data_IF_540631502408
#
_entry.id   IF_540631502408
#
_cell.length_a   1.000
_cell.length_b   1.000
_cell.length_c   1.000
_cell.angle_alpha   90.00
_cell.angle_beta   90.00
_cell.angle_gamma   90.00
#
_symmetry.space_group_name_H-M   'P 1'
#
loop_
_entity.id
_entity.type
_entity.pdbx_description
1 polymer ?
#
# COMPACT_ATOMS: atom_id res chain seq x y z
N UNK A 1 68.40 -1.34 30.64
CA UNK A 1 67.87 -2.82 29.74
C UNK A 1 65.99 -2.11 30.77
N UNK A 2 65.44 -1.57 30.13
CA UNK A 2 63.92 -1.62 30.52
C UNK A 2 63.61 -0.63 29.24
N UNK A 3 64.14 -0.17 28.20
CA UNK A 3 63.41 0.48 27.65
C UNK A 3 62.74 -0.10 26.23
N UNK A 4 62.35 -1.21 26.39
CA UNK A 4 62.11 -2.29 24.97
C UNK A 4 60.71 -2.92 25.86
N UNK A 5 60.16 -3.00 26.13
CA UNK A 5 58.49 -3.75 26.24
C UNK A 5 57.41 -2.71 26.42
N UNK A 6 57.81 -1.68 26.69
CA UNK A 6 56.39 -0.49 26.73
C UNK A 6 55.57 -0.10 25.51
N UNK A 7 56.63 -0.25 24.23
CA UNK A 7 56.10 -0.23 23.03
C UNK A 7 55.53 -1.27 22.32
N UNK A 8 54.91 -2.10 23.01
CA UNK A 8 54.09 -3.28 22.03
C UNK A 8 53.13 -3.61 23.08
N UNK A 9 52.45 -2.79 23.75
CA UNK A 9 51.12 -3.11 24.50
C UNK A 9 50.16 -1.87 23.81
N UNK A 10 50.38 -1.04 22.62
CA UNK A 10 50.09 0.20 22.88
C UNK A 10 49.59 0.09 21.36
N UNK A 11 49.15 -1.34 20.68
CA UNK A 11 48.67 -1.72 19.37
C UNK A 11 47.43 -2.79 19.05
N UNK A 12 46.93 -2.76 20.22
CA UNK A 12 45.77 -3.76 19.82
C UNK A 12 44.55 -3.52 20.08
N UNK A 13 44.10 -1.91 20.17
CA UNK A 13 42.93 -1.06 20.31
C UNK A 13 41.88 -0.65 18.88
N UNK A 14 42.40 -1.38 18.00
CA UNK A 14 42.17 -1.07 16.58
C UNK A 14 41.15 -2.64 16.16
N UNK A 15 40.48 -3.15 16.52
CA UNK A 15 39.00 -3.92 15.59
C UNK A 15 37.76 -4.22 17.24
N UNK A 16 36.64 -3.52 16.34
CA UNK A 16 35.79 -3.53 17.55
C UNK A 16 34.66 -2.52 16.44
N UNK A 17 34.38 -2.40 15.18
CA UNK A 17 33.10 -1.89 14.36
C UNK A 17 32.20 -3.14 14.57
N UNK A 18 31.45 -2.96 15.55
CA UNK A 18 30.22 -4.00 15.58
C UNK A 18 29.02 -2.92 14.58
N UNK A 19 29.00 -4.28 13.51
CA UNK A 19 27.93 -4.12 12.68
C UNK A 19 26.59 -4.35 13.86
N UNK A 20 25.92 -3.04 13.79
CA UNK A 20 25.14 -3.07 14.74
C UNK A 20 23.59 -3.32 13.27
N UNK A 21 22.76 -4.27 13.30
CA UNK A 21 21.73 -4.20 12.41
C UNK A 21 21.35 -3.51 12.57
N UNK A 22 21.13 -1.75 11.52
CA UNK A 22 20.01 -1.50 11.85
C UNK A 22 18.84 -1.65 11.78
N UNK A 23 18.22 -2.37 13.08
CA UNK A 23 16.67 -2.98 12.99
C UNK A 23 15.65 -1.45 12.25
N UNK A 24 15.41 -1.96 11.44
CA UNK A 24 14.27 -1.40 10.31
C UNK A 24 13.73 -0.70 11.42
N UNK A 25 14.02 0.43 12.10
CA UNK A 25 13.33 1.62 13.02
C UNK A 25 11.96 1.10 12.75
N UNK A 26 11.68 0.77 14.18
CA UNK A 26 9.68 0.91 14.09
C UNK A 26 9.43 2.28 14.74
N UNK A 27 9.97 3.35 13.73
CA UNK A 27 9.58 4.53 13.80
C UNK A 27 7.80 4.04 13.58
N UNK A 28 6.96 5.24 14.46
CA UNK A 28 5.89 5.16 14.45
C UNK A 28 5.10 5.61 13.85
N UNK A 29 4.98 5.21 12.42
CA UNK A 29 4.76 5.21 10.99
C UNK A 29 3.19 4.83 11.04
N UNK A 30 2.87 5.58 10.84
CA UNK A 30 0.55 4.75 10.90
C UNK A 30 0.83 5.28 9.83
N UNK A 31 1.38 4.18 8.76
CA UNK A 31 1.22 4.27 7.22
C UNK A 31 1.42 2.39 7.15
N UNK A 32 0.58 1.67 6.66
CA UNK A 32 0.31 0.05 6.33
C UNK A 32 1.05 -0.41 5.14
N UNK A 33 1.65 -1.09 6.19
CA UNK A 33 2.99 -2.08 5.12
C UNK A 33 2.04 -2.57 3.73
N UNK A 34 2.55 -2.05 2.47
CA UNK A 34 2.12 -2.77 1.29
C UNK A 34 2.31 -4.57 1.82
N UNK A 35 1.12 -5.47 1.38
CA UNK A 35 1.43 -6.77 0.82
C UNK A 35 2.07 -7.18 -0.39
N UNK A 36 2.45 -8.25 -0.46
CA UNK A 36 3.25 -8.94 -1.76
C UNK A 36 1.49 -8.98 -2.74
N UNK A 37 1.92 -8.65 -4.26
CA UNK A 37 0.95 -9.32 -5.16
C UNK A 37 0.74 -10.98 -5.16
N UNK A 38 -0.52 -10.88 -5.60
CA UNK A 38 -1.13 -12.20 -6.12
C UNK A 38 -1.40 -12.48 -6.94
N UNK A 39 -1.85 -13.72 -7.12
CA UNK A 39 -1.87 -14.42 -8.58
C UNK A 39 -3.77 -14.75 -8.38
N UNK A 40 -4.60 -14.85 -9.41
CA UNK A 40 -4.28 -15.06 -10.96
C UNK A 40 -4.32 -13.66 -11.58
N UNK A 41 -3.53 -13.98 -12.81
CA UNK A 41 -3.51 -12.80 -13.82
C UNK A 41 -4.40 -12.49 -14.09
N UNK A 42 -4.84 -10.91 -14.10
CA UNK A 42 -6.11 -10.35 -14.15
C UNK A 42 -6.11 -8.46 -14.45
N UNK A 43 -7.16 -8.54 -15.14
CA UNK A 43 -7.53 -6.46 -15.71
C UNK A 43 -8.93 -6.52 -14.84
N UNK A 44 -7.92 -5.49 -14.11
CA UNK A 44 -9.56 -4.68 -13.80
C UNK A 44 -9.99 -3.44 -14.25
N UNK A 45 -11.10 -2.62 -14.86
CA UNK A 45 -11.39 -1.18 -15.08
C UNK A 45 -12.33 -1.03 -13.60
N UNK A 46 -11.60 -0.07 -13.20
CA UNK A 46 -12.57 0.95 -12.13
C UNK A 46 -13.15 2.39 -12.16
N UNK A 47 -13.73 2.56 -11.64
CA UNK A 47 -14.13 4.06 -11.30
C UNK A 47 -13.61 4.32 -9.90
N UNK A 48 -12.84 5.33 -9.95
CA UNK A 48 -13.03 5.37 -8.26
C UNK A 48 -13.34 7.36 -8.10
N UNK A 49 -13.88 7.16 -7.47
CA UNK A 49 -14.29 8.53 -6.35
C UNK A 49 -14.29 9.04 -5.45
N UNK A 50 -12.74 9.70 -5.37
CA UNK A 50 -12.60 9.74 -3.95
C UNK A 50 -13.27 11.81 -3.48
N UNK A 51 -13.73 11.40 -2.41
CA UNK A 51 -14.17 12.63 -2.04
C UNK A 51 -13.52 13.30 -0.64
N UNK A 52 -13.54 14.61 -0.35
CA UNK A 52 -13.03 15.28 0.70
C UNK A 52 -13.46 16.49 1.09
N UNK A 53 -13.55 16.94 2.11
CA UNK A 53 -14.46 18.28 2.95
C UNK A 53 -14.92 19.58 1.66
N UNK A 54 -13.75 19.55 0.82
CA UNK A 54 -14.34 20.50 0.08
C UNK A 54 -14.15 20.36 -1.50
N UNK A 55 -14.07 19.07 -1.73
CA UNK A 55 -13.63 18.48 -3.61
C UNK A 55 -14.11 17.47 -3.55
N UNK A 56 -14.52 16.35 -4.72
CA UNK A 56 -14.49 15.54 -5.24
C UNK A 56 -13.40 15.41 -6.42
N UNK A 57 -13.09 13.86 -6.43
CA UNK A 57 -12.48 13.93 -7.80
C UNK A 57 -12.88 12.55 -8.26
N UNK A 58 -12.96 12.33 -9.81
CA UNK A 58 -13.07 11.13 -10.26
C UNK A 58 -12.13 10.50 -11.08
N UNK A 59 -11.84 9.43 -11.31
CA UNK A 59 -11.01 8.64 -12.18
C UNK A 59 -11.40 7.58 -12.66
N UNK A 60 -10.61 6.97 -13.73
CA UNK A 60 -11.22 5.56 -14.20
C UNK A 60 -9.69 4.63 -14.27
N UNK A 61 -9.59 4.00 -12.35
CA UNK A 61 -8.53 3.04 -12.86
C UNK A 61 -8.37 1.68 -13.86
N UNK A 62 -7.31 1.39 -14.47
CA UNK A 62 -7.28 0.17 -15.00
C UNK A 62 -5.83 -1.02 -14.47
N UNK A 63 -6.37 -1.19 -13.57
CA UNK A 63 -5.23 -1.90 -13.04
C UNK A 63 -4.94 -3.39 -13.33
N UNK A 64 -3.92 -3.69 -13.73
CA UNK A 64 -3.11 -5.28 -14.16
C UNK A 64 -2.47 -6.14 -12.92
N UNK A 65 -3.05 -7.02 -12.33
CA UNK A 65 -1.89 -8.08 -11.15
C UNK A 65 -1.76 -8.92 -11.73
N UNK A 66 -0.75 -9.54 -11.56
CA UNK A 66 -0.12 -10.94 -11.41
C UNK A 66 0.04 -11.32 -9.66
N UNK A 67 0.88 -12.37 -9.64
CA UNK A 67 1.65 -13.25 -8.29
C UNK A 67 2.99 -12.56 -8.24
N UNK A 68 3.45 -11.70 -9.54
CA UNK A 68 4.70 -10.62 -9.53
C UNK A 68 4.64 -9.36 -9.76
N UNK A 69 3.74 -8.62 -9.71
CA UNK A 69 3.14 -7.33 -10.12
C UNK A 69 1.97 -6.76 -9.99
N UNK A 70 1.94 -5.79 -9.35
CA UNK A 70 0.57 -4.67 -9.30
C UNK A 70 1.22 -3.21 -10.36
N UNK A 71 0.15 -3.16 -11.47
CA UNK A 71 0.18 -2.02 -12.26
C UNK A 71 -1.29 -1.61 -12.76
N UNK A 72 -0.65 -0.50 -12.31
CA UNK A 72 -2.40 1.14 -12.43
C UNK A 72 -2.34 2.05 -13.34
N UNK A 73 -2.53 1.98 -13.79
CA UNK A 73 -2.98 3.37 -14.70
C UNK A 73 -3.96 4.37 -14.59
N UNK A 74 -3.95 5.44 -13.54
CA UNK A 74 -4.81 6.21 -13.67
C UNK A 74 -5.41 6.98 -14.51
N UNK A 75 -6.75 7.49 -15.30
CA UNK A 75 -7.25 7.95 -16.22
C UNK A 75 -7.90 9.25 -15.95
N UNK A 76 -7.78 10.28 -16.68
CA UNK A 76 -9.28 10.86 -16.23
C UNK A 76 -10.65 10.67 -16.89
N UNK A 77 -11.98 11.59 -16.81
CA UNK A 77 -13.04 11.06 -17.44
C UNK A 77 -12.66 11.12 -18.86
N UNK A 78 -11.83 12.18 -19.68
CA UNK A 78 -11.53 11.92 -20.62
C UNK A 78 -10.41 11.13 -21.57
N UNK A 79 -9.67 10.40 -20.59
CA UNK A 79 -8.74 8.91 -20.90
C UNK A 79 -7.86 9.84 -21.09
N UNK A 80 -7.35 10.91 -20.24
CA UNK A 80 -6.12 11.20 -20.38
C UNK A 80 -5.33 10.30 -19.18
N UNK A 81 -4.13 10.12 -19.21
CA UNK A 81 -3.35 9.27 -17.95
C UNK A 81 -3.13 11.05 -17.22
N UNK A 82 -3.40 10.42 -16.13
CA UNK A 82 -2.82 11.22 -14.75
C UNK A 82 -1.90 10.42 -13.89
N UNK A 83 -1.70 9.53 -14.09
CA UNK A 83 -0.84 8.90 -13.10
C UNK A 83 -0.52 7.51 -14.11
N UNK A 84 0.91 6.80 -13.65
CA UNK A 84 1.04 5.07 -14.09
C UNK A 84 1.70 4.51 -12.50
N UNK A 85 1.48 3.94 -12.24
CA UNK A 85 2.08 2.84 -11.00
C UNK A 85 2.36 1.77 -10.58
N UNK A 86 3.51 1.16 -10.50
CA UNK A 86 3.82 -0.38 -10.74
C UNK A 86 4.40 -0.24 -9.09
N UNK A 87 4.40 -1.80 -8.90
CA UNK A 87 4.72 -2.43 -7.52
C UNK A 87 5.08 -3.41 -7.74
N UNK A 88 6.07 -4.24 -7.67
CA UNK A 88 6.88 -5.52 -8.14
C UNK A 88 6.63 -6.17 -6.73
N UNK A 89 6.05 -5.96 -5.15
CA UNK A 89 6.39 -6.47 -4.10
C UNK A 89 7.59 -5.99 -3.20
N UNK A 90 8.31 -4.82 -3.51
CA UNK A 90 9.29 -4.11 -2.70
C UNK A 90 9.20 -2.67 -3.51
N UNK A 91 8.72 -2.43 -4.21
CA UNK A 91 9.75 -0.80 -4.78
C UNK A 91 7.88 -0.50 -5.51
N UNK A 92 7.46 0.86 -5.19
CA UNK A 92 6.55 1.57 -6.17
C UNK A 92 7.68 2.62 -6.78
N UNK A 93 7.22 2.26 -8.20
CA UNK A 93 7.64 3.40 -9.14
C UNK A 93 5.97 3.85 -9.66
N UNK A 94 6.13 5.21 -9.53
CA UNK A 94 5.12 6.19 -9.94
C UNK A 94 5.27 7.34 -10.81
N UNK A 95 4.96 7.72 -12.04
CA UNK A 95 4.69 9.02 -12.68
C UNK A 95 3.73 9.45 -12.56
N UNK A 96 3.65 11.05 -12.46
CA UNK A 96 2.71 11.30 -12.43
C UNK A 96 2.65 12.86 -13.43
N UNK A 97 0.95 12.89 -14.18
CA UNK A 97 1.08 14.44 -15.12
C UNK A 97 0.90 15.48 -13.84
N UNK A 98 1.58 16.43 -14.24
CA UNK A 98 1.31 17.74 -13.28
C UNK A 98 0.03 18.00 -13.42
N UNK A 99 -0.96 17.66 -14.10
CA UNK A 99 -2.24 17.98 -13.93
C UNK A 99 -3.05 17.40 -13.15
N UNK A 100 -2.45 16.08 -12.44
CA UNK A 100 -3.04 15.11 -11.30
C UNK A 100 -3.03 16.09 -10.17
N UNK A 101 -4.09 16.82 -9.17
CA UNK A 101 -3.84 17.41 -8.02
C UNK A 101 -3.35 16.86 -6.93
N UNK A 102 -2.55 17.28 -6.60
CA UNK A 102 -1.29 17.14 -5.30
C UNK A 102 -1.71 16.52 -4.01
N UNK A 103 -3.16 17.07 -4.00
CA UNK A 103 -3.61 15.78 -2.76
C UNK A 103 -4.07 14.33 -3.29
N UNK A 104 -3.99 14.01 -4.42
CA UNK A 104 -3.66 13.00 -4.87
C UNK A 104 -2.86 12.53 -4.91
N UNK A 105 -2.53 11.18 -3.94
CA UNK A 105 -1.75 10.32 -4.16
C UNK A 105 -1.84 8.84 -4.51
N UNK A 106 -1.39 8.42 -5.79
CA UNK A 106 -1.31 7.45 -6.33
C UNK A 106 -0.94 6.08 -5.60
N UNK A 107 0.33 5.78 -4.44
CA UNK A 107 1.07 5.65 -3.31
C UNK A 107 -0.76 5.13 -2.44
N UNK A 108 -1.27 5.95 -1.95
CA UNK A 108 -2.50 5.56 -1.25
C UNK A 108 -3.04 4.67 -1.76
N UNK A 109 -3.50 5.52 -3.29
CA UNK A 109 -4.20 3.91 -3.83
C UNK A 109 -4.41 2.35 -3.97
N UNK A 110 -2.38 2.49 -4.11
CA UNK A 110 -2.67 1.08 -4.17
C UNK A 110 -2.74 0.41 -2.73
N UNK A 111 -2.16 1.39 -1.47
CA UNK A 111 -2.68 0.51 -0.01
C UNK A 111 -3.79 0.38 0.02
N UNK A 112 -5.29 1.14 -0.32
CA UNK A 112 -6.53 0.99 -0.32
C UNK A 112 -6.64 -0.04 -0.96
N UNK A 113 -6.56 -0.49 -2.33
CA UNK A 113 -7.02 -1.26 -3.10
C UNK A 113 -6.40 -3.03 -2.11
N UNK A 114 -5.30 -2.88 -2.08
CA UNK A 114 -4.91 -3.86 -1.25
C UNK A 114 -5.49 -4.08 0.03
N UNK A 115 -5.68 -3.09 1.00
CA UNK A 115 -7.01 -3.20 1.75
C UNK A 115 -8.32 -3.59 1.47
N UNK A 116 -8.74 -3.43 0.48
CA UNK A 116 -9.63 -3.65 0.00
C UNK A 116 -10.32 -5.43 -0.52
N UNK A 117 -8.61 -5.54 -1.35
CA UNK A 117 -9.18 -6.65 -2.38
C UNK A 117 -8.27 -7.72 -1.87
N UNK A 118 -7.04 -7.50 -1.10
CA UNK A 118 -6.49 -8.82 -0.21
C UNK A 118 -7.01 -9.75 0.61
N UNK A 119 -6.90 -10.98 0.63
CA UNK A 119 -7.73 -12.29 1.61
C UNK A 119 -6.54 -11.57 2.85
N UNK A 120 -7.41 -11.43 3.90
CA UNK A 120 -7.29 -11.08 5.51
C UNK A 120 -5.80 -11.65 5.71
N UNK A 121 -5.78 -12.89 5.58
CA UNK A 121 -4.65 -13.69 5.95
C UNK A 121 -3.52 -13.31 5.13
N UNK A 122 -3.42 -12.57 4.01
CA UNK A 122 -2.22 -12.37 2.85
C UNK A 122 -2.14 -10.90 3.77
N UNK A 123 -2.86 -9.90 4.04
CA UNK A 123 -2.52 -8.86 4.76
C UNK A 123 -1.98 -8.59 6.43
N UNK A 124 -2.29 -9.55 6.53
CA UNK A 124 -2.08 -10.11 8.03
C UNK A 124 -0.72 -10.08 8.75
N UNK A 125 -0.12 -11.13 7.11
CA UNK A 125 1.86 -11.52 7.07
C UNK A 125 2.61 -10.85 7.42
N UNK A 126 1.83 -9.23 6.51
CA UNK A 126 2.82 -8.18 6.79
C UNK A 126 2.64 -6.76 7.88
N UNK A 127 1.41 -7.07 8.79
CA UNK A 127 0.90 -6.31 9.55
C UNK A 127 2.01 -6.23 10.58
N UNK A 128 2.70 -4.64 11.43
CA UNK A 128 3.14 -5.49 12.92
C UNK A 128 2.36 -5.97 13.69
N UNK A 129 2.80 -5.53 14.89
CA UNK A 129 1.60 -6.00 16.31
C UNK A 129 0.96 -5.12 16.58
N UNK A 130 1.11 -3.72 16.27
CA UNK A 130 0.65 -2.30 16.33
C UNK A 130 -0.79 -2.41 15.58
N UNK A 131 -0.80 -3.14 14.68
CA UNK A 131 -1.91 -3.27 13.66
C UNK A 131 -3.08 -4.65 13.69
N UNK A 132 -4.13 -4.11 13.84
CA UNK A 132 -5.36 -5.06 14.05
C UNK A 132 -5.99 -5.06 12.76
N UNK A 133 -6.37 -5.60 12.38
CA UNK A 133 -7.54 -5.78 10.77
C UNK A 133 -8.44 -7.03 11.53
N UNK A 134 -9.64 -6.47 11.14
CA UNK A 134 -10.88 -7.07 11.57
C UNK A 134 -11.38 -7.36 10.28
N UNK A 135 -12.12 -8.33 10.16
CA UNK A 135 -13.40 -8.73 8.85
C UNK A 135 -14.49 -9.49 9.23
N UNK A 136 -15.41 -8.99 8.51
CA UNK A 136 -16.85 -9.72 8.08
C UNK A 136 -17.23 -9.99 6.44
N UNK A 137 -18.24 -10.39 6.26
CA UNK A 137 -18.23 -10.45 4.60
C UNK A 137 -18.47 -9.01 4.32
N UNK A 138 -19.37 -8.28 5.03
CA UNK A 138 -19.34 -6.90 4.37
C UNK A 138 -18.86 -5.75 4.93
N UNK A 139 -17.80 -5.91 6.12
CA UNK A 139 -17.77 -4.61 6.55
C UNK A 139 -15.85 -5.19 7.12
N UNK A 140 -14.56 -4.18 6.52
CA UNK A 140 -13.78 -4.40 7.19
C UNK A 140 -12.92 -3.46 7.98
N UNK A 141 -11.98 -3.82 8.53
CA UNK A 141 -11.60 -2.09 9.66
C UNK A 141 -10.31 -2.55 10.34
N UNK A 142 -9.51 -1.56 9.53
CA UNK A 142 -8.45 -1.37 10.00
C UNK A 142 -8.01 -0.31 11.45
N UNK A 143 -7.24 -0.98 12.20
CA UNK A 143 -6.84 -0.23 13.32
C UNK A 143 -5.29 -0.28 13.67
N UNK A 144 -4.84 1.02 13.77
CA UNK A 144 -3.51 1.10 14.15
C UNK A 144 -3.42 1.49 16.54
N UNK A 145 -3.26 0.66 16.71
CA UNK A 145 -3.26 0.47 18.50
C UNK A 145 -5.25 0.28 18.44
N UNK A 146 -5.36 1.20 19.05
CA UNK A 146 -6.55 1.30 19.12
C UNK A 146 -7.20 2.14 18.47
N UNK A 147 -6.95 3.29 17.45
CA UNK A 147 -7.48 4.04 16.59
C UNK A 147 -7.47 3.68 15.62
N UNK A 148 -8.92 3.79 15.15
CA UNK A 148 -9.80 3.48 13.80
C UNK A 148 -9.02 4.11 12.75
N UNK A 149 -8.17 3.03 11.98
CA UNK A 149 -7.79 4.16 10.60
C UNK A 149 -8.48 3.82 9.10
N UNK A 150 -9.02 2.55 8.97
CA UNK A 150 -9.74 2.75 7.34
C UNK A 150 -10.94 2.08 8.08
N UNK A 151 -12.31 2.11 7.68
CA UNK A 151 -13.35 1.41 7.29
C UNK A 151 -13.38 0.82 6.44
N UNK A 152 -13.82 -0.47 5.59
CA UNK A 152 -14.26 -0.59 4.31
C UNK A 152 -15.80 -0.93 4.15
N UNK A 153 -16.84 -0.82 3.68
CA UNK A 153 -17.99 -1.55 3.27
C UNK A 153 -17.94 -2.17 1.91
N UNK A 154 -18.53 -3.35 2.04
CA UNK A 154 -18.21 -4.11 0.97
C UNK A 154 -20.32 -3.68 0.62
N UNK A 155 -20.70 -2.87 -0.40
CA UNK A 155 -21.92 -2.59 -0.82
C UNK A 155 -23.30 -3.80 -1.88
N UNK A 156 -22.04 -4.43 -2.92
CA UNK A 156 -22.00 -5.47 -3.50
C UNK A 156 -20.86 -6.32 -3.31
N UNK A 157 -21.30 -7.47 -2.27
CA UNK A 157 -20.09 -8.71 -2.04
C UNK A 157 -20.53 -9.39 -3.09
N UNK A 158 -19.18 -9.58 -3.76
CA UNK A 158 -18.93 -10.25 -4.73
C UNK A 158 -17.75 -11.50 -4.56
N UNK A 159 -17.93 -13.12 -4.26
CA UNK A 159 -16.88 -13.95 -3.89
C UNK A 159 -15.52 -14.32 -5.12
N UNK A 160 -15.80 -13.65 -6.21
CA UNK A 160 -14.58 -12.96 -6.68
C UNK A 160 -14.09 -11.97 -6.79
N UNK A 161 -14.33 -10.77 -7.04
CA UNK A 161 -14.01 -9.78 -7.06
C UNK A 161 -15.27 -8.51 -6.44
N UNK A 162 -15.41 -7.92 -5.52
CA UNK A 162 -16.25 -6.39 -5.08
C UNK A 162 -16.49 -5.84 -6.28
N UNK A 163 -17.81 -5.21 -6.08
CA UNK A 163 -18.52 -4.32 -7.12
C UNK A 163 -18.62 -3.26 -6.99
N UNK A 164 -19.07 -3.12 -5.86
CA UNK A 164 -19.21 -1.38 -5.60
C UNK A 164 -18.57 -1.53 -3.78
N UNK A 165 -17.53 -1.07 -3.41
CA UNK A 165 -17.08 -0.39 -2.14
C UNK A 165 -16.92 0.68 -2.27
N UNK A 166 -17.32 1.24 -0.61
CA UNK A 166 -17.15 2.57 -0.13
C UNK A 166 -15.92 2.32 1.19
N UNK A 167 -14.69 3.41 0.93
CA UNK A 167 -13.66 2.86 2.50
C UNK A 167 -13.55 4.52 2.48
N UNK A 168 -13.62 4.52 3.56
CA UNK A 168 -12.98 5.81 4.91
C UNK A 168 -12.13 5.73 5.11
N UNK A 169 -10.80 6.14 4.75
CA UNK A 169 -9.80 6.48 5.57
C UNK A 169 -9.86 7.80 6.02
N UNK A 170 -9.83 7.44 7.97
CA UNK A 170 -9.94 8.48 8.64
C UNK A 170 -8.53 8.80 8.94
N UNK A 171 -6.90 8.38 8.65
CA UNK A 171 -5.79 8.77 8.55
C UNK A 171 -5.49 10.05 7.47
N UNK A 172 -6.28 9.85 6.47
CA UNK A 172 -5.84 10.94 5.18
C UNK A 172 -7.30 11.91 4.72
N UNK A 173 -8.59 11.45 5.98
CA UNK A 173 -9.48 12.10 5.59
C UNK A 173 -10.20 12.47 4.39
N UNK A 174 -10.13 11.09 3.61
CA UNK A 174 -11.05 10.88 2.52
C UNK A 174 -12.11 9.68 2.72
N UNK A 175 -12.97 10.10 1.75
CA UNK A 175 -14.40 8.75 1.34
C UNK A 175 -13.69 8.36 -0.42
N UNK A 176 -12.97 7.49 0.06
CA UNK A 176 -13.25 6.75 -1.62
C UNK A 176 -14.86 5.91 -2.04
N UNK A 177 -15.04 6.23 -3.17
CA UNK A 177 -16.11 5.14 -3.98
C UNK A 177 -15.44 4.27 -4.87
N UNK A 178 -15.35 2.69 -5.17
CA UNK A 178 -15.17 2.08 -6.03
C UNK A 178 -16.37 1.26 -6.36
N UNK A 179 -16.06 1.79 -7.89
CA UNK A 179 -16.96 1.01 -8.28
C UNK A 179 -16.46 -0.04 -9.85
N UNK A 180 -16.63 -1.39 -9.77
CA UNK A 180 -15.77 -2.27 -10.65
C UNK A 180 -16.73 -1.93 -11.99
N UNK A 181 -16.01 -1.47 -13.04
CA UNK A 181 -16.77 -1.44 -14.43
C UNK A 181 -16.49 -2.79 -15.48
N UNK A 182 -14.81 -3.57 -14.93
CA UNK A 182 -14.83 -4.33 -15.66
C UNK A 182 -13.90 -5.36 -14.67
N UNK A 183 -13.81 -6.81 -15.10
CA UNK A 183 -13.25 -7.98 -14.84
C UNK A 183 -12.84 -8.77 -15.47
N UNK A 184 -11.83 -9.59 -15.79
CA UNK A 184 -11.24 -10.14 -16.70
C UNK A 184 -10.15 -10.86 -15.89
N UNK A 185 -10.16 -12.23 -16.03
CA UNK A 185 -9.33 -13.31 -15.83
C UNK A 185 -8.01 -13.10 -17.06
N UNK A 186 -6.72 -12.91 -16.67
CA UNK A 186 -5.61 -13.36 -18.09
C UNK A 186 -5.22 -14.28 -18.15
N UNK A 187 -5.05 -15.10 -19.31
CA UNK A 187 -4.01 -16.72 -19.59
C UNK A 187 -2.71 -16.29 -19.48
N UNK A 188 -2.47 -16.32 -18.51
CA UNK A 188 -0.95 -16.35 -18.16
C UNK A 188 -0.10 -17.03 -19.70
#
# INVERSE_FOLDING_TARGET
>A
MFLKFLTFLLWLCLTGCSLMPASPNEANTQVMPLAHPIGPARRIVQQLTAVWADRQESLIAVLELDAQHIAMAGLSNEGLSLFNLTYDGKTITTDQNPLLPATVKPEFFITDLQLVYWPIAELKKTLSSQWRLEATDTLRSLYFKEAKQVEIRYLTPDAIWPKEVELVNLHYHYHLKIKTLSYELVSE
#
